data_IF_819176417070
#
_entry.id   IF_819176417070
#
_cell.length_a   1.000
_cell.length_b   1.000
_cell.length_c   1.000
_cell.angle_alpha   90.00
_cell.angle_beta   90.00
_cell.angle_gamma   90.00
#
_symmetry.space_group_name_H-M   'P 1'
#
loop_
_entity.id
_entity.type
_entity.pdbx_description
1 polymer ?
#
# COMPACT_ATOMS: atom_id res chain seq x y z
N UNK A 1 3.32 19.29 19.44
CA UNK A 1 3.00 18.03 19.64
C UNK A 1 2.01 17.90 18.18
N UNK A 2 2.44 17.55 17.49
CA UNK A 2 1.53 17.32 15.88
C UNK A 2 0.93 16.26 16.60
N UNK A 3 -0.42 16.37 16.44
CA UNK A 3 -1.27 15.09 16.83
C UNK A 3 -2.40 15.35 15.62
N UNK A 4 -1.84 15.21 14.23
CA UNK A 4 -2.55 15.43 13.19
C UNK A 4 -3.03 14.18 13.05
N UNK A 5 -4.03 13.38 13.95
CA UNK A 5 -4.94 12.07 13.89
C UNK A 5 -5.98 12.07 12.80
N UNK A 6 -5.49 12.39 11.65
CA UNK A 6 -6.43 12.23 10.20
C UNK A 6 -7.57 11.34 10.23
N UNK A 7 -8.68 11.25 10.89
CA UNK A 7 -9.77 10.15 11.03
C UNK A 7 -10.38 10.76 9.83
N UNK A 8 -9.96 10.07 8.53
CA UNK A 8 -10.98 9.94 7.56
C UNK A 8 -10.91 9.48 6.45
N UNK A 9 -9.30 9.56 6.08
CA UNK A 9 -8.87 8.83 4.91
C UNK A 9 -7.06 8.27 5.18
N UNK A 10 -7.89 7.36 6.08
CA UNK A 10 -6.27 6.17 6.46
C UNK A 10 -5.59 5.72 4.58
N UNK A 11 -4.26 6.48 4.49
CA UNK A 11 -3.87 5.94 3.12
C UNK A 11 -3.34 4.26 3.81
N UNK A 12 -4.03 3.95 3.22
CA UNK A 12 -3.66 2.43 3.43
C UNK A 12 -2.38 1.68 2.55
N UNK A 13 -1.19 0.94 2.62
CA UNK A 13 -0.18 0.33 1.39
C UNK A 13 -0.50 -0.89 1.50
N UNK A 14 -1.02 -1.72 0.55
CA UNK A 14 -0.80 -2.99 0.17
C UNK A 14 0.59 -3.46 -0.76
N UNK A 15 1.43 -4.72 -0.32
CA UNK A 15 2.20 -4.91 -1.15
C UNK A 15 1.91 -6.35 -1.23
N UNK A 16 1.94 -6.64 -2.81
CA UNK A 16 1.31 -7.70 -3.31
C UNK A 16 1.57 -8.18 -4.52
N UNK A 17 1.68 -9.55 -4.84
CA UNK A 17 2.15 -9.51 -6.16
C UNK A 17 0.99 -9.56 -7.28
N UNK A 18 1.86 -8.89 -8.39
CA UNK A 18 0.73 -8.83 -9.61
C UNK A 18 1.41 -9.59 -10.36
N UNK A 19 0.62 -11.06 -11.24
CA UNK A 19 1.62 -11.37 -12.13
C UNK A 19 2.78 -12.15 -11.51
N UNK A 20 3.78 -11.48 -12.33
CA UNK A 20 5.29 -11.53 -12.27
C UNK A 20 6.10 -10.36 -11.38
N UNK A 21 5.54 -9.87 -10.61
CA UNK A 21 5.71 -8.64 -9.85
C UNK A 21 5.22 -8.41 -8.84
N UNK A 22 6.02 -8.29 -7.58
CA UNK A 22 5.70 -7.45 -6.50
C UNK A 22 5.55 -5.98 -6.79
N UNK A 23 4.10 -5.40 -6.36
CA UNK A 23 3.33 -3.78 -6.61
C UNK A 23 2.94 -3.69 -5.46
N UNK A 24 3.61 -2.63 -5.05
CA UNK A 24 3.10 -1.20 -3.84
C UNK A 24 1.70 -0.49 -4.51
N UNK A 25 0.64 -0.81 -3.77
CA UNK A 25 -0.39 -0.22 -3.45
C UNK A 25 -0.69 0.55 -2.71
N UNK A 26 -1.11 1.79 -3.23
CA UNK A 26 -1.65 3.26 -2.00
C UNK A 26 -3.15 3.58 -2.13
N UNK A 27 -3.98 3.19 -1.44
CA UNK A 27 -5.35 3.21 -1.55
C UNK A 27 -5.99 3.41 -0.10
N UNK A 28 -7.27 4.41 -0.34
CA UNK A 28 -8.03 4.55 0.81
C UNK A 28 -9.37 4.15 0.71
N UNK A 29 -10.06 2.90 1.62
CA UNK A 29 -10.86 2.82 1.96
C UNK A 29 -12.23 3.84 2.18
N UNK A 30 -13.06 3.86 1.99
CA UNK A 30 -14.15 4.99 1.96
C UNK A 30 -15.73 3.46 2.09
N UNK A 31 -16.25 3.58 2.85
CA UNK A 31 -17.00 2.41 3.10
C UNK A 31 -16.59 1.20 2.39
N UNK A 32 -17.56 0.91 1.55
CA UNK A 32 -17.52 -0.34 0.47
C UNK A 32 -16.93 0.11 -0.54
N UNK A 33 -16.31 1.04 -1.37
CA UNK A 33 -15.14 1.74 -2.15
C UNK A 33 -14.02 1.34 -1.51
N UNK A 34 -13.02 0.68 -2.71
CA UNK A 34 -11.85 1.06 -2.37
C UNK A 34 -11.38 1.88 -3.87
N UNK A 35 -10.62 3.49 -3.32
CA UNK A 35 -10.12 4.22 -4.24
C UNK A 35 -8.70 3.73 -4.28
N UNK A 36 -7.75 3.54 -5.21
CA UNK A 36 -6.50 3.71 -5.31
C UNK A 36 -6.07 4.72 -5.93
N UNK A 37 -4.89 4.93 -5.19
CA UNK A 37 -4.22 6.30 -5.02
C UNK A 37 -3.27 6.21 -6.41
N UNK A 38 -3.00 4.89 -5.95
CA UNK A 38 -1.15 5.03 -6.91
C UNK A 38 -0.45 3.31 -6.50
N UNK A 39 -0.89 3.03 -7.75
CA UNK A 39 -0.33 1.71 -8.06
C UNK A 39 1.70 1.89 -8.54
N UNK A 40 2.47 1.54 -8.00
CA UNK A 40 4.05 1.04 -8.55
C UNK A 40 4.28 -0.41 -8.68
N UNK A 41 5.39 -0.49 -9.30
CA UNK A 41 6.47 -1.45 -9.16
C UNK A 41 7.18 -1.88 -7.77
N UNK A 42 7.52 -2.77 -7.21
CA UNK A 42 7.96 -2.20 -5.83
C UNK A 42 9.48 -2.31 -6.20
N UNK A 43 10.32 -1.57 -5.14
CA UNK A 43 11.57 -1.45 -5.82
C UNK A 43 12.06 -2.56 -5.31
N UNK A 44 13.70 -3.42 -5.76
CA UNK A 44 14.24 -4.30 -5.13
C UNK A 44 14.43 -4.87 -3.51
N UNK A 45 14.44 -3.64 -2.62
CA UNK A 45 14.50 -3.64 -1.40
C UNK A 45 12.92 -4.18 -0.51
N UNK A 46 12.21 -3.17 -1.72
CA UNK A 46 10.34 -3.68 -1.09
C UNK A 46 10.39 -6.04 -1.24
N UNK A 47 10.89 -5.77 -2.50
CA UNK A 47 10.90 -6.86 -2.82
C UNK A 47 11.41 -8.27 -1.75
N UNK A 48 12.56 -7.45 -1.31
CA UNK A 48 12.90 -8.34 -0.11
C UNK A 48 12.70 -8.47 0.46
N UNK A 49 12.29 -7.56 1.50
CA UNK A 49 11.06 -7.37 2.84
C UNK A 49 9.64 -8.14 2.75
N UNK A 50 9.31 -8.17 1.31
CA UNK A 50 7.91 -8.97 1.15
C UNK A 50 8.08 -10.35 1.18
N UNK A 51 9.06 -10.68 0.58
CA UNK A 51 9.69 -12.49 0.78
C UNK A 51 10.07 -12.85 1.87
N UNK A 52 10.80 -11.94 2.53
CA UNK A 52 11.74 -12.32 4.15
C UNK A 52 10.29 -12.18 4.93
N UNK A 53 9.26 -11.64 4.68
CA UNK A 53 7.99 -12.17 5.64
C UNK A 53 6.82 -12.70 4.97
N UNK A 54 7.10 -13.17 4.23
CA UNK A 54 6.14 -14.27 3.56
C UNK A 54 6.47 -15.86 3.75
#
# INVERSE_FOLDING_TARGET
MDDSTDYGEERLVATGIIGLSVCVMVYVERGETIRVISLRRATKKEIESYVENL
#
